data_IF_728355810311
#
_entry.id   IF_728355810311
#
_cell.length_a   1.000
_cell.length_b   1.000
_cell.length_c   1.000
_cell.angle_alpha   90.00
_cell.angle_beta   90.00
_cell.angle_gamma   90.00
#
_symmetry.space_group_name_H-M   'P 1'
#
loop_
_entity.id
_entity.type
_entity.pdbx_description
1 polymer ?
#
# COMPACT_ATOMS: atom_id res chain seq x y z
N UNK A 1 9.35 10.36 -12.61
CA UNK A 1 8.10 11.80 -12.07
C UNK A 1 7.42 10.94 -11.16
N UNK A 2 7.15 11.78 -10.14
CA UNK A 2 5.81 11.54 -8.84
C UNK A 2 4.69 12.45 -9.59
N UNK A 3 3.77 11.99 -8.89
CA UNK A 3 2.10 12.86 -9.56
C UNK A 3 2.10 13.73 -7.94
N UNK A 4 1.63 14.53 -8.40
CA UNK A 4 0.84 15.66 -7.53
C UNK A 4 -0.81 15.47 -7.46
N UNK A 5 -1.01 14.98 -6.28
CA UNK A 5 -2.35 14.85 -6.50
C UNK A 5 -3.29 15.65 -5.79
N UNK A 6 -2.32 17.42 -5.65
CA UNK A 6 -3.54 18.05 -5.45
C UNK A 6 -4.01 18.83 -6.75
N UNK A 7 -3.16 18.69 -8.18
CA UNK A 7 -3.58 19.61 -9.22
C UNK A 7 -3.50 18.30 -10.23
N UNK A 8 -3.50 17.04 -9.86
CA UNK A 8 -3.45 16.24 -11.26
C UNK A 8 -2.64 16.30 -12.48
N UNK A 9 -1.48 16.93 -11.70
CA UNK A 9 0.09 17.39 -12.91
C UNK A 9 0.68 16.26 -12.07
N UNK A 10 1.81 16.24 -13.12
CA UNK A 10 2.83 15.73 -12.66
C UNK A 10 3.78 17.00 -11.85
N UNK A 11 4.63 16.53 -10.63
CA UNK A 11 5.14 17.22 -9.66
C UNK A 11 6.16 18.20 -10.11
N UNK A 12 5.75 19.83 -11.01
CA UNK A 12 6.59 20.66 -11.43
C UNK A 12 8.45 20.40 -10.81
N UNK A 13 7.93 20.27 -9.70
CA UNK A 13 9.43 20.39 -8.23
C UNK A 13 9.94 19.52 -7.84
N UNK A 14 9.64 18.21 -7.95
CA UNK A 14 10.66 16.88 -7.46
C UNK A 14 11.78 16.73 -7.81
N UNK A 15 12.75 16.48 -6.87
CA UNK A 15 14.13 16.14 -7.27
C UNK A 15 13.80 15.28 -8.11
N UNK A 16 14.59 15.21 -9.36
CA UNK A 16 15.00 13.70 -10.06
C UNK A 16 15.82 12.70 -9.05
N UNK A 17 16.06 11.76 -9.41
CA UNK A 17 16.07 10.55 -8.76
C UNK A 17 17.35 10.59 -8.40
N UNK A 18 18.12 11.08 -9.44
CA UNK A 18 19.59 11.37 -9.16
C UNK A 18 19.67 12.37 -8.23
N UNK A 19 19.11 13.53 -8.04
CA UNK A 19 18.75 14.10 -6.89
C UNK A 19 18.61 13.58 -5.58
N UNK A 20 18.10 12.73 -5.63
CA UNK A 20 17.70 12.16 -4.51
C UNK A 20 18.50 11.42 -3.93
N UNK A 21 19.48 10.94 -4.58
CA UNK A 21 21.19 10.08 -3.81
C UNK A 21 21.12 10.72 -2.78
N UNK A 22 21.30 12.47 -3.09
CA UNK A 22 21.62 13.15 -2.08
C UNK A 22 21.43 13.03 -0.65
N UNK A 23 19.83 12.54 -0.50
CA UNK A 23 18.99 12.42 0.63
C UNK A 23 19.32 11.20 1.18
N UNK A 24 19.11 10.21 -0.14
CA UNK A 24 19.02 8.79 0.09
C UNK A 24 19.88 8.16 -0.47
N UNK A 25 21.68 7.75 0.18
CA UNK A 25 22.45 7.09 -0.62
C UNK A 25 22.47 6.36 -1.33
N UNK A 26 21.66 5.17 -0.86
CA UNK A 26 21.64 3.83 -1.60
C UNK A 26 20.01 3.39 -2.16
N UNK A 27 19.47 4.52 -2.20
CA UNK A 27 17.97 4.64 -3.68
C UNK A 27 18.79 3.69 -4.89
N UNK A 28 18.13 2.67 -5.00
CA UNK A 28 18.27 2.04 -6.21
C UNK A 28 17.85 3.36 -7.81
N UNK A 29 18.66 3.69 -8.27
CA UNK A 29 18.60 4.63 -9.31
C UNK A 29 17.78 4.55 -10.80
N UNK A 30 17.81 3.18 -10.89
CA UNK A 30 17.87 2.42 -11.74
C UNK A 30 16.63 1.77 -12.07
N UNK A 31 15.72 2.01 -10.66
CA UNK A 31 13.91 1.51 -10.47
C UNK A 31 13.17 1.62 -11.65
N UNK A 32 12.77 1.00 -12.25
CA UNK A 32 11.83 1.12 -12.46
C UNK A 32 10.31 1.36 -12.02
N UNK A 33 9.06 2.50 -12.09
CA UNK A 33 7.72 2.11 -11.51
C UNK A 33 6.85 1.15 -11.95
N UNK A 34 6.49 0.05 -11.16
CA UNK A 34 5.67 -0.83 -12.09
C UNK A 34 4.87 -0.49 -12.87
N UNK A 35 4.02 0.70 -12.68
CA UNK A 35 2.95 0.90 -13.53
C UNK A 35 2.83 2.63 -12.93
N UNK A 36 2.33 3.62 -14.16
CA UNK A 36 1.56 4.57 -13.63
C UNK A 36 0.23 4.57 -13.92
N UNK A 37 -0.39 5.08 -13.24
CA UNK A 37 -2.45 4.65 -12.88
C UNK A 37 -2.95 5.66 -13.66
N UNK A 38 -4.02 5.40 -14.68
CA UNK A 38 -4.87 7.06 -15.21
C UNK A 38 -5.37 7.54 -14.23
N UNK A 39 -5.26 9.31 -14.59
CA UNK A 39 -6.35 9.89 -13.45
C UNK A 39 -7.32 10.78 -14.55
N UNK A 40 -8.18 11.33 -14.11
CA UNK A 40 -8.67 11.28 -12.06
C UNK A 40 -8.90 9.66 -11.93
N UNK A 41 -8.08 9.54 -11.39
CA UNK A 41 -8.69 8.04 -9.86
C UNK A 41 -10.06 8.41 -8.95
N UNK A 42 -11.12 7.38 -9.83
CA UNK A 42 -12.14 7.49 -8.90
C UNK A 42 -12.09 6.41 -7.64
N UNK A 43 -12.74 6.98 -6.91
CA UNK A 43 -12.79 5.77 -5.70
C UNK A 43 -14.38 5.39 -5.16
N UNK A 44 -14.89 4.42 -4.96
CA UNK A 44 -13.18 3.45 -4.43
C UNK A 44 -12.32 2.06 -5.69
N UNK A 45 -13.69 2.10 -6.34
CA UNK A 45 -13.32 1.01 -7.58
C UNK A 45 -12.13 1.27 -8.38
N UNK A 46 -11.68 2.11 -8.99
CA UNK A 46 -10.64 2.71 -9.89
C UNK A 46 -9.19 2.09 -8.70
N UNK A 47 -9.79 2.85 -7.70
CA UNK A 47 -8.54 2.80 -6.42
C UNK A 47 -8.14 1.31 -6.21
N UNK A 48 -8.96 0.82 -6.11
CA UNK A 48 -9.04 -0.82 -5.80
C UNK A 48 -8.54 -1.76 -7.15
N UNK A 49 -9.09 -1.50 -8.29
CA UNK A 49 -8.50 -2.09 -9.46
C UNK A 49 -6.97 -1.29 -9.63
N UNK A 50 -6.46 -0.47 -9.14
CA UNK A 50 -5.24 -0.35 -8.95
C UNK A 50 -4.47 -0.91 -7.77
N UNK A 51 -4.94 -1.19 -6.72
CA UNK A 51 -4.11 -1.87 -6.03
C UNK A 51 -4.09 -3.17 -6.28
N UNK A 52 -5.22 -3.97 -7.02
CA UNK A 52 -5.45 -5.10 -7.25
C UNK A 52 -3.93 -5.24 -8.38
N UNK A 53 -3.92 -4.46 -9.65
CA UNK A 53 -2.83 -4.47 -10.35
C UNK A 53 -1.43 -4.45 -9.48
N UNK A 54 -0.92 -3.65 -8.79
CA UNK A 54 -0.04 -3.34 -7.96
C UNK A 54 0.65 -4.98 -7.39
N UNK A 55 -0.07 -5.24 -6.23
CA UNK A 55 -0.36 -6.51 -6.07
C UNK A 55 0.41 -7.83 -7.30
N UNK A 56 -0.53 -8.30 -8.54
CA UNK A 56 0.07 -8.57 -8.71
C UNK A 56 1.14 -8.23 -10.08
N UNK A 57 1.56 -7.58 -10.22
CA UNK A 57 2.92 -7.02 -10.76
C UNK A 57 3.88 -7.67 -9.86
N UNK A 58 4.06 -7.14 -8.59
CA UNK A 58 4.62 -7.31 -7.56
C UNK A 58 4.95 -8.67 -7.67
N UNK A 59 3.74 -9.62 -7.68
CA UNK A 59 3.93 -10.98 -7.64
C UNK A 59 4.63 -11.67 -8.57
N UNK A 60 4.13 -10.90 -9.87
CA UNK A 60 5.41 -11.74 -11.33
C UNK A 60 6.39 -11.07 -11.02
N UNK A 61 6.87 -9.80 -10.66
CA UNK A 61 8.17 -9.35 -10.59
C UNK A 61 9.41 -10.39 -9.80
N UNK A 62 8.58 -10.37 -8.43
CA UNK A 62 9.27 -10.79 -7.34
C UNK A 62 8.79 -12.32 -7.07
N UNK A 63 7.98 -12.38 -7.57
CA UNK A 63 7.40 -14.07 -6.67
C UNK A 63 8.02 -15.26 -6.76
N UNK A 64 9.35 -15.13 -8.29
CA UNK A 64 9.35 -16.77 -8.91
C UNK A 64 10.90 -16.73 -8.90
N UNK A 65 11.40 -17.95 -8.37
CA UNK A 65 12.78 -18.44 -8.67
C UNK A 65 13.72 -18.23 -7.50
N UNK A 66 14.39 -19.31 -7.51
CA UNK A 66 15.42 -19.53 -6.18
C UNK A 66 16.28 -18.27 -6.14
N UNK A 67 16.31 -17.01 -6.81
CA UNK A 67 17.18 -16.18 -6.81
C UNK A 67 16.56 -14.86 -6.53
N UNK A 68 14.90 -14.56 -6.23
CA UNK A 68 14.06 -13.86 -5.71
C UNK A 68 13.87 -14.18 -4.49
N UNK A 69 13.61 -12.73 -4.00
CA UNK A 69 13.43 -12.44 -2.15
C UNK A 69 12.40 -13.42 -1.76
N UNK A 70 13.04 -13.89 -0.60
CA UNK A 70 11.76 -14.54 0.21
C UNK A 70 10.60 -13.45 0.91
N UNK A 71 10.47 -12.07 0.86
CA UNK A 71 10.03 -11.30 1.59
C UNK A 71 10.28 -9.67 0.56
N UNK A 72 8.64 -9.44 0.34
CA UNK A 72 9.27 -7.75 -0.07
C UNK A 72 7.92 -7.20 0.98
N UNK A 73 8.63 -5.65 1.18
CA UNK A 73 8.30 -4.54 1.93
C UNK A 73 7.85 -3.47 1.54
N UNK A 74 6.35 -3.28 1.35
CA UNK A 74 5.78 -2.37 0.73
C UNK A 74 5.71 -1.25 1.33
N UNK A 75 6.49 -0.11 1.15
CA UNK A 75 5.91 1.19 2.16
C UNK A 75 5.03 2.38 1.46
N UNK A 76 3.88 2.25 2.23
CA UNK A 76 2.82 3.52 1.03
C UNK A 76 1.71 4.17 2.25
N UNK A 77 1.44 5.07 1.72
CA UNK A 77 0.22 5.27 2.43
C UNK A 77 -0.65 4.96 3.07
N UNK A 78 -1.78 5.40 4.02
CA UNK A 78 -2.49 4.50 4.60
C UNK A 78 -3.57 4.16 3.94
N UNK A 79 -4.51 4.44 2.75
CA UNK A 79 -5.23 4.19 1.88
C UNK A 79 -4.82 2.91 0.90
N UNK A 80 -3.65 3.16 0.50
CA UNK A 80 -2.48 1.57 -0.19
C UNK A 80 -2.09 0.89 1.07
N UNK A 81 -1.79 0.62 2.11
CA UNK A 81 -1.91 -0.13 3.32
C UNK A 81 -3.20 -1.05 2.90
N UNK A 82 -4.25 -0.49 2.98
CA UNK A 82 -5.43 -1.05 3.65
C UNK A 82 -6.03 -1.78 2.06
N UNK A 83 -6.08 -0.67 0.91
CA UNK A 83 -6.25 -1.12 -0.51
C UNK A 83 -5.03 -2.28 -1.10
N UNK A 84 -4.44 -2.20 -0.67
CA UNK A 84 -3.53 -3.51 -1.29
C UNK A 84 -3.45 -4.96 -0.19
N UNK A 85 -3.70 -4.70 1.15
CA UNK A 85 -4.27 -5.85 2.30
C UNK A 85 -5.13 -6.43 1.68
N UNK A 86 -6.59 -5.27 1.59
CA UNK A 86 -7.96 -5.65 0.87
C UNK A 86 -7.63 -6.66 -0.35
N UNK A 87 -7.04 -6.15 -0.82
CA UNK A 87 -6.98 -6.92 -2.77
C UNK A 87 -6.24 -8.01 -2.44
N UNK A 88 -5.25 -7.98 -1.96
CA UNK A 88 -4.38 -9.07 -1.84
C UNK A 88 -5.02 -10.26 -0.63
N UNK A 89 -5.91 -10.25 -0.24
CA UNK A 89 -6.63 -11.51 0.65
C UNK A 89 -7.76 -11.56 0.27
N UNK A 90 -8.35 -11.04 0.15
CA UNK A 90 -9.83 -10.93 -1.26
C UNK A 90 -11.46 -10.11 0.19
N UNK A 91 -10.27 -10.31 0.93
CA UNK A 91 -11.50 -9.25 2.50
C UNK A 91 -12.06 -7.79 1.90
N UNK A 92 -13.35 -7.75 2.17
CA UNK A 92 -13.55 -6.53 2.10
C UNK A 92 -13.19 -5.66 2.99
N UNK A 93 -13.01 -4.21 2.53
CA UNK A 93 -12.23 -3.00 3.32
C UNK A 93 -12.75 -2.57 4.80
N UNK A 94 -13.94 -3.45 5.29
CA UNK A 94 -14.43 -3.10 6.56
C UNK A 94 -13.69 -4.44 7.80
N UNK A 95 -13.44 -5.33 6.97
CA UNK A 95 -12.31 -6.62 7.52
C UNK A 95 -10.96 -6.34 7.88
N UNK A 96 -10.25 -4.95 6.79
CA UNK A 96 -9.19 -4.67 7.03
C UNK A 96 -9.19 -3.26 8.10
N UNK A 97 -7.96 -3.46 9.26
CA UNK A 97 -8.09 -2.63 9.97
C UNK A 97 -7.46 -0.81 9.67
N UNK A 98 -8.26 -0.48 10.25
CA UNK A 98 -7.34 1.15 10.42
C UNK A 98 -6.16 1.41 10.24
N UNK A 99 -5.19 1.88 9.19
CA UNK A 99 -3.73 2.31 9.46
C UNK A 99 -3.15 3.31 9.89
N UNK A 100 -2.88 3.33 10.82
CA UNK A 100 -1.98 4.39 11.90
C UNK A 100 -0.71 4.47 10.94
N UNK A 101 0.16 5.36 11.60
CA UNK A 101 1.58 5.70 11.23
C UNK A 101 2.26 4.36 11.43
N UNK A 102 2.95 4.55 10.36
CA UNK A 102 4.28 2.98 10.92
C UNK A 102 3.49 1.91 11.05
N UNK A 103 2.23 1.29 10.90
CA UNK A 103 1.36 0.34 11.35
C UNK A 103 2.25 -0.82 10.09
N UNK A 104 2.22 -2.26 10.34
CA UNK A 104 2.39 -3.37 9.27
C UNK A 104 1.39 -4.01 9.24
N UNK A 105 1.10 -4.27 7.98
CA UNK A 105 0.18 -5.53 7.56
C UNK A 105 1.23 -6.79 7.08
N UNK A 106 1.07 -7.91 7.51
CA UNK A 106 1.75 -8.95 7.23
C UNK A 106 0.60 -10.21 6.42
N UNK A 107 1.17 -10.18 5.13
CA UNK A 107 0.79 -11.33 4.65
C UNK A 107 1.54 -12.45 4.18
N UNK A 108 0.93 -13.37 4.10
CA UNK A 108 1.62 -14.26 3.65
C UNK A 108 0.88 -15.06 2.10
N UNK A 109 1.33 -16.09 1.92
CA UNK A 109 1.09 -17.05 0.83
C UNK A 109 1.58 -18.25 0.48
N UNK A 110 1.02 -19.28 0.06
CA UNK A 110 1.66 -20.92 0.21
C UNK A 110 2.12 -20.68 -1.93
N UNK A 111 2.99 -21.20 -1.94
CA UNK A 111 3.34 -20.97 -3.18
C UNK A 111 3.73 -22.25 -3.78
N UNK A 112 3.50 -23.73 -2.86
CA UNK A 112 3.05 -24.69 -3.34
C UNK A 112 2.39 -25.16 -4.97
N UNK A 113 1.59 -24.01 -5.37
CA UNK A 113 0.95 -24.31 -6.75
C UNK A 113 1.68 -23.17 -7.50
N UNK A 114 2.74 -23.39 -8.09
CA UNK A 114 3.69 -22.64 -8.88
C UNK A 114 2.37 -21.94 -10.37
N UNK A 115 0.85 -22.46 -10.17
CA UNK A 115 0.37 -21.92 -11.12
C UNK A 115 -0.82 -20.89 -11.25
N UNK A 116 -0.35 -20.73 -9.55
CA UNK A 116 -1.78 -19.32 -9.07
C UNK A 116 -0.52 -18.35 -8.71
N UNK A 117 0.07 -17.64 -10.00
CA UNK A 117 0.83 -15.79 -9.31
C UNK A 117 -0.36 -15.44 -8.81
N UNK A 118 -1.54 -15.24 -8.83
CA UNK A 118 -2.09 -14.39 -8.47
C UNK A 118 -3.29 -15.30 -6.66
N UNK A 119 -2.62 -16.25 -6.21
CA UNK A 119 -3.08 -16.76 -5.06
C UNK A 119 -3.62 -15.92 -3.79
N UNK A 120 -4.66 -15.94 -3.55
CA UNK A 120 -4.97 -15.51 -2.14
C UNK A 120 -3.87 -15.32 -0.99
N UNK A 121 -3.35 -14.01 -0.49
CA UNK A 121 -2.60 -13.88 0.44
C UNK A 121 -3.48 -14.08 1.39
N UNK A 122 -3.54 -14.72 2.79
CA UNK A 122 -3.48 -14.47 4.13
C UNK A 122 -3.23 -13.72 4.83
N UNK A 123 -3.71 -12.95 5.97
CA UNK A 123 -3.56 -11.97 6.74
C UNK A 123 -4.22 -12.14 7.94
N UNK A 124 -3.15 -12.74 9.42
CA UNK A 124 -3.60 -12.95 10.62
C UNK A 124 -4.72 -11.92 10.93
N UNK A 125 -5.81 -12.31 11.74
CA UNK A 125 -6.67 -11.32 12.96
C UNK A 125 -5.35 -10.56 14.22
N UNK A 126 -6.20 -9.48 13.56
CA UNK A 126 -5.58 -8.67 15.03
C UNK A 126 -5.78 -9.34 16.58
N UNK A 127 -6.66 -10.02 16.22
CA UNK A 127 -7.02 -10.35 17.79
C UNK A 127 -6.55 -11.31 18.20
N UNK A 128 -5.47 -11.91 17.30
CA UNK A 128 -4.59 -13.26 17.30
C UNK A 128 -3.56 -12.64 18.49
N UNK A 129 -2.93 -13.92 19.19
CA UNK A 129 -1.26 -13.36 19.55
C UNK A 129 -0.34 -13.42 18.09
N UNK A 130 0.03 -12.23 18.00
CA UNK A 130 1.59 -12.19 17.01
C UNK A 130 0.53 -11.33 15.85
N UNK A 131 -0.91 -11.45 15.59
CA UNK A 131 -1.88 -10.82 14.72
C UNK A 131 -1.05 -10.00 13.90
N UNK A 132 -0.97 -9.50 12.66
CA UNK A 132 -0.26 -8.10 12.06
C UNK A 132 -1.15 -7.40 11.06
N UNK A 133 -2.53 -7.77 11.21
CA UNK A 133 -3.57 -6.73 10.58
C UNK A 133 -3.18 -5.12 11.02
N UNK A 134 -2.74 -4.38 10.58
CA UNK A 134 -2.45 -3.16 11.03
C UNK A 134 -1.65 -2.68 12.78
N UNK A 135 -0.85 -3.84 12.81
CA UNK A 135 0.26 -3.78 13.65
C UNK A 135 0.92 -2.33 13.79
N UNK A 136 0.75 -2.20 15.34
CA UNK A 136 1.50 -1.21 15.92
C UNK A 136 2.31 -1.35 17.73
N UNK A 137 2.72 -2.53 17.75
CA UNK A 137 3.29 -3.20 19.01
C UNK A 137 4.40 -2.91 18.70
N UNK A 138 5.35 -2.57 17.52
CA UNK A 138 6.85 -2.29 18.09
C UNK A 138 6.99 -0.74 18.28
N UNK A 139 5.42 0.07 18.20
CA UNK A 139 6.06 1.39 18.71
C UNK A 139 5.32 1.68 20.32
N UNK A 140 6.35 2.87 20.87
CA UNK A 140 6.25 3.03 22.19
C UNK A 140 4.51 4.33 22.44
N UNK A 141 4.60 4.81 21.21
CA UNK A 141 3.36 5.70 21.08
C UNK A 141 2.86 5.89 19.82
N UNK A 142 1.67 6.36 19.42
CA UNK A 142 1.17 6.24 17.74
C UNK A 142 1.62 8.20 17.49
N UNK A 143 1.40 8.95 18.93
CA UNK A 143 1.34 10.10 19.22
C UNK A 143 -0.24 10.83 19.33
N UNK A 144 -0.10 12.00 20.01
CA UNK A 144 -1.37 12.83 20.48
C UNK A 144 -2.21 13.38 19.29
N UNK A 145 -1.80 13.38 18.48
CA UNK A 145 -1.74 14.38 17.08
C UNK A 145 -1.78 13.50 15.48
N UNK A 146 -2.20 12.28 15.86
CA UNK A 146 -2.22 11.08 14.69
C UNK A 146 -3.31 10.50 15.11
N UNK A 147 -4.29 10.12 14.03
CA UNK A 147 -5.29 9.60 13.36
C UNK A 147 -4.75 8.26 12.75
N UNK A 148 -5.66 7.34 13.43
CA UNK A 148 -5.19 5.58 12.38
C UNK A 148 -6.66 5.84 11.36
N UNK A 149 -6.10 5.80 10.08
CA UNK A 149 -7.34 6.13 8.73
C UNK A 149 -7.76 5.28 8.08
N UNK A 150 -8.94 4.91 8.46
CA UNK A 150 -10.22 3.83 8.00
C UNK A 150 -10.50 4.39 6.68
N UNK A 151 -10.72 3.55 5.50
CA UNK A 151 -11.52 4.02 4.40
C UNK A 151 -12.98 4.67 4.63
N UNK A 152 -13.14 4.48 5.72
CA UNK A 152 -14.93 5.35 6.07
C UNK A 152 -14.22 6.16 7.02
N UNK A 153 -14.22 8.06 7.44
CA UNK A 153 -13.90 8.78 8.42
C UNK A 153 -14.25 8.27 9.71
N UNK A 154 -14.14 9.21 10.97
CA UNK A 154 -14.28 8.61 11.97
C UNK A 154 -15.86 8.59 12.42
N UNK A 155 -16.61 8.57 11.97
CA UNK A 155 -17.93 8.31 11.92
C UNK A 155 -18.57 7.31 11.15
N UNK A 156 -17.43 6.78 9.92
CA UNK A 156 -18.09 5.65 9.37
C UNK A 156 -18.73 5.90 7.46
N UNK A 157 -18.63 7.36 7.21
CA UNK A 157 -18.34 8.50 6.11
C UNK A 157 -17.56 8.49 5.43
N UNK A 158 -17.05 7.83 4.61
CA UNK A 158 -16.01 8.14 3.48
C UNK A 158 -15.52 9.00 3.79
N UNK A 159 -13.56 9.52 4.64
CA UNK A 159 -13.43 10.81 4.81
C UNK A 159 -12.15 10.95 3.69
N UNK A 160 -12.12 10.62 2.70
CA UNK A 160 -11.63 10.80 1.12
C UNK A 160 -11.20 12.30 0.84
N UNK A 161 -9.92 12.48 -0.10
CA UNK A 161 -9.66 13.59 0.18
C UNK A 161 -10.30 14.90 0.04
N UNK A 162 -10.24 16.05 0.51
CA UNK A 162 -11.29 16.96 0.66
C UNK A 162 -12.55 17.09 -0.66
N UNK A 163 -13.51 17.06 -0.86
CA UNK A 163 -14.01 17.40 -2.21
C UNK A 163 -13.75 18.77 -2.37
N UNK A 164 -13.00 19.18 -3.35
CA UNK A 164 -13.35 20.72 -3.50
C UNK A 164 -14.69 20.97 -4.05
N UNK A 165 -15.42 21.65 -3.28
CA UNK A 165 -16.40 22.67 -3.23
C UNK A 165 -15.43 22.91 -4.14
N UNK A 166 -16.14 23.59 -5.66
CA UNK A 166 -16.13 24.29 -6.31
C UNK A 166 -16.87 25.84 -6.37
#
# INVERSE_FOLDING_TARGET
SELDMKNGARHKALPSVFERVAYYPRIDTNYNSLFTPEMPEQYPDSFLDRCSRAIKELSIKYGQGFDKPSAIIVVTHAAGCIGMASRATGRSLSEVNAASPCCIFHLTRNIDDDSDISGVWEMDEWSLEGGMNGFTGHMTTLGEKTFPWNHFGPNGEYSGPPKKTM
#
